data_IF_552985834501
#
_entry.id   IF_552985834501
#
_cell.length_a   1.000
_cell.length_b   1.000
_cell.length_c   1.000
_cell.angle_alpha   90.00
_cell.angle_beta   90.00
_cell.angle_gamma   90.00
#
_symmetry.space_group_name_H-M   'P 1'
#
loop_
_entity.id
_entity.type
_entity.pdbx_description
1 polymer ?
#
# COMPACT_ATOMS: atom_id res chain seq x y z
N UNK A 1 35.19 -32.53 10.34
CA UNK A 1 33.46 -32.32 10.58
C UNK A 1 32.86 -31.43 9.63
N UNK A 2 31.36 -32.01 9.15
CA UNK A 2 30.97 -31.18 7.84
C UNK A 2 30.04 -29.79 8.52
N UNK A 3 30.11 -28.99 7.36
CA UNK A 3 29.30 -27.33 7.58
C UNK A 3 28.12 -27.80 7.63
N UNK A 4 27.67 -26.68 8.13
CA UNK A 4 26.17 -26.22 8.10
C UNK A 4 25.73 -25.00 7.64
N UNK A 5 25.41 -24.61 6.60
CA UNK A 5 25.49 -23.58 6.11
C UNK A 5 24.50 -22.65 6.42
N UNK A 6 24.79 -21.35 6.35
CA UNK A 6 24.05 -20.16 6.63
C UNK A 6 22.84 -20.52 5.82
N UNK A 7 21.60 -20.54 6.40
CA UNK A 7 20.15 -19.75 6.20
C UNK A 7 20.23 -18.63 6.29
N UNK A 8 21.18 -18.22 4.92
CA UNK A 8 20.70 -16.81 4.21
C UNK A 8 19.22 -16.53 3.60
N UNK A 9 18.59 -17.18 4.72
CA UNK A 9 16.83 -16.79 3.79
C UNK A 9 16.74 -14.68 3.83
N UNK A 10 17.78 -14.13 3.43
CA UNK A 10 17.18 -13.13 2.86
C UNK A 10 16.09 -13.13 2.30
N UNK A 11 15.00 -13.14 2.57
CA UNK A 11 13.61 -12.75 1.88
C UNK A 11 13.86 -11.30 1.13
N UNK A 12 15.00 -11.22 0.28
CA UNK A 12 14.51 -9.33 -0.35
C UNK A 12 13.81 -8.73 -0.26
N UNK A 13 13.51 -7.71 1.00
CA UNK A 13 12.76 -7.19 0.79
C UNK A 13 12.26 -6.29 -1.08
N UNK A 14 11.22 -7.00 -1.33
CA UNK A 14 11.13 -6.20 -2.80
C UNK A 14 10.70 -4.85 -2.35
N UNK A 15 11.62 -3.92 -2.18
CA UNK A 15 11.39 -2.79 -2.62
C UNK A 15 10.87 -2.35 -3.44
N UNK A 16 9.64 -1.34 -2.52
CA UNK A 16 8.43 -0.80 -3.72
C UNK A 16 9.64 0.24 -5.03
N UNK A 17 9.28 0.52 -6.13
CA UNK A 17 9.93 1.26 -7.33
C UNK A 17 8.76 2.08 -7.93
N UNK A 18 9.55 3.27 -8.00
CA UNK A 18 9.06 4.13 -8.50
C UNK A 18 9.14 3.94 -9.81
N UNK A 19 7.77 3.79 -11.17
CA UNK A 19 8.09 3.34 -12.46
C UNK A 19 7.19 4.96 -13.06
N UNK A 20 7.39 5.82 -12.99
CA UNK A 20 6.85 7.19 -13.33
C UNK A 20 5.05 7.46 -13.02
N UNK A 21 4.50 8.67 -13.02
CA UNK A 21 3.25 8.96 -12.75
C UNK A 21 2.32 7.93 -14.03
N UNK A 22 1.23 7.67 -12.68
CA UNK A 22 0.65 6.59 -13.37
C UNK A 22 0.27 5.08 -13.74
N UNK A 23 1.86 4.98 -13.07
CA UNK A 23 1.90 3.59 -13.29
C UNK A 23 2.03 3.05 -11.32
N UNK A 24 1.30 1.55 -11.25
CA UNK A 24 2.06 0.74 -9.74
C UNK A 24 3.68 0.76 -9.94
N UNK A 25 3.65 1.21 -8.67
CA UNK A 25 5.03 1.09 -7.85
C UNK A 25 5.19 -0.47 -7.71
N UNK A 26 4.29 -1.39 -7.34
CA UNK A 26 4.38 -2.35 -7.07
C UNK A 26 3.87 -3.46 -8.12
N UNK A 27 3.61 -4.43 -8.21
CA UNK A 27 2.55 -5.57 -8.64
C UNK A 27 1.28 -5.75 -8.28
N UNK A 28 0.25 -5.71 -8.66
CA UNK A 28 -1.06 -6.49 -8.31
C UNK A 28 -0.64 -7.47 -7.94
N UNK A 29 -1.14 -8.13 -6.53
CA UNK A 29 -1.38 -9.36 -6.33
C UNK A 29 -1.98 -9.98 -6.64
N UNK A 30 -1.88 -11.46 -6.10
CA UNK A 30 -3.11 -12.90 -6.21
C UNK A 30 -4.10 -12.85 -5.60
N UNK A 31 -3.64 -12.04 -3.95
CA UNK A 31 -4.37 -12.51 -2.99
C UNK A 31 -5.92 -10.85 -2.99
N UNK A 32 -6.50 -10.94 -1.91
CA UNK A 32 -7.17 -9.74 -1.24
C UNK A 32 -6.56 -8.42 -1.24
N UNK A 33 -6.72 -7.24 -1.83
CA UNK A 33 -5.63 -5.78 -2.17
C UNK A 33 -7.19 -4.96 -1.74
N UNK A 34 -5.90 -3.70 -1.79
CA UNK A 34 -6.49 -2.09 -2.05
C UNK A 34 -5.55 -1.78 -3.01
N UNK A 35 -6.15 -0.92 -4.17
CA UNK A 35 -5.20 0.04 -4.81
C UNK A 35 -5.48 0.96 -4.11
N UNK A 36 -4.10 1.99 -3.91
CA UNK A 36 -4.22 3.20 -3.39
C UNK A 36 -3.38 3.96 -4.79
N UNK A 37 -4.09 5.11 -5.13
CA UNK A 37 -3.26 6.59 -5.08
C UNK A 37 -2.87 7.03 -4.01
N UNK A 38 -1.24 7.85 -4.36
CA UNK A 38 -0.57 8.30 -3.55
C UNK A 38 0.36 9.50 -3.73
N UNK A 39 0.29 10.61 -3.86
CA UNK A 39 0.79 11.54 -4.27
C UNK A 39 1.09 13.10 -3.46
N UNK A 40 2.17 14.14 -3.78
CA UNK A 40 2.03 14.79 -2.76
C UNK A 40 0.78 15.40 -2.56
N UNK A 41 0.67 16.31 -1.64
CA UNK A 41 -0.90 17.45 -1.70
C UNK A 41 -1.57 17.88 -2.60
N UNK A 42 -0.76 18.66 -3.37
CA UNK A 42 -0.96 19.68 -4.47
C UNK A 42 -1.18 18.97 -6.40
N UNK A 43 -0.71 17.40 -5.81
CA UNK A 43 -0.70 16.50 -7.16
C UNK A 43 -0.01 16.92 -8.62
N UNK A 44 1.10 17.92 -7.96
CA UNK A 44 2.22 18.55 -8.97
C UNK A 44 3.53 17.69 -9.52
N UNK A 45 4.34 17.41 -8.27
CA UNK A 45 5.38 16.84 -7.83
C UNK A 45 5.81 16.03 -8.41
N UNK A 46 4.77 15.26 -7.75
CA UNK A 46 4.86 13.11 -8.02
C UNK A 46 3.78 13.06 -7.46
N UNK A 47 2.90 11.04 -8.14
CA UNK A 47 2.23 10.73 -7.62
C UNK A 47 2.27 9.28 -8.40
N UNK A 48 1.72 8.10 -7.95
CA UNK A 48 1.70 6.58 -7.77
C UNK A 48 0.85 5.92 -7.42
N UNK A 49 0.55 4.64 -8.46
CA UNK A 49 -0.59 3.77 -7.95
C UNK A 49 0.41 3.10 -6.77
N UNK A 50 -0.16 2.33 -5.99
CA UNK A 50 0.55 1.19 -5.37
C UNK A 50 -0.76 -0.01 -4.95
N UNK A 51 -0.30 -0.98 -4.74
CA UNK A 51 -1.03 -1.94 -3.87
C UNK A 51 -0.52 -2.42 -2.94
N UNK A 52 -1.73 -2.45 -1.90
CA UNK A 52 -1.56 -3.35 -0.32
C UNK A 52 -2.41 -4.30 -0.14
N UNK A 53 -1.73 -5.66 -0.64
CA UNK A 53 -2.16 -6.69 -0.02
C UNK A 53 -2.59 -6.71 1.09
N UNK A 54 -3.50 -7.69 1.82
CA UNK A 54 -4.31 -8.37 2.98
C UNK A 54 -2.36 -9.39 3.70
N UNK A 55 -2.31 -10.13 2.50
CA UNK A 55 -1.43 -10.88 3.50
C UNK A 55 0.03 -10.43 3.48
N UNK A 56 0.39 -9.32 2.78
CA UNK A 56 1.52 -8.38 2.79
C UNK A 56 1.35 -7.18 3.68
N UNK A 57 0.22 -6.71 4.10
CA UNK A 57 0.32 -5.45 4.27
C UNK A 57 1.30 -4.90 5.15
N UNK A 58 1.81 -5.24 6.10
CA UNK A 58 2.71 -4.28 7.09
C UNK A 58 3.96 -3.87 5.95
N UNK A 59 4.41 -4.98 5.19
CA UNK A 59 5.50 -4.93 4.51
C UNK A 59 5.24 -4.15 3.14
N UNK A 60 3.98 -4.05 2.55
CA UNK A 60 3.65 -3.28 1.69
C UNK A 60 3.45 -1.53 2.36
N UNK A 61 3.22 -1.29 3.75
CA UNK A 61 2.91 0.21 3.93
C UNK A 61 4.47 0.55 4.21
N UNK A 62 5.41 -0.44 4.55
CA UNK A 62 6.75 0.02 4.84
C UNK A 62 6.96 0.53 3.52
N UNK A 63 7.14 -0.18 2.93
CA UNK A 63 7.73 -0.10 1.30
C UNK A 63 7.25 0.98 0.87
N UNK A 64 5.98 1.38 1.11
CA UNK A 64 5.10 2.94 0.30
C UNK A 64 6.05 3.70 0.97
N UNK A 65 5.89 3.75 2.40
CA UNK A 65 6.58 4.96 3.31
C UNK A 65 8.25 5.27 2.58
N UNK A 66 9.01 4.27 2.57
CA UNK A 66 10.47 4.62 1.97
C UNK A 66 10.27 4.83 0.90
N UNK A 67 9.36 4.95 -0.19
CA UNK A 67 8.98 5.78 -1.50
C UNK A 67 8.76 6.89 -1.54
N UNK A 68 7.80 7.10 -0.32
CA UNK A 68 7.36 8.32 -0.26
C UNK A 68 8.32 9.46 0.34
N UNK A 69 9.11 8.74 0.99
CA UNK A 69 10.63 9.51 1.94
C UNK A 69 11.67 9.98 0.86
N UNK A 70 11.64 9.03 -0.34
CA UNK A 70 12.68 9.08 -1.42
C UNK A 70 11.86 10.31 -2.43
N UNK A 71 10.68 10.49 -2.99
CA UNK A 71 10.00 11.28 -3.75
C UNK A 71 9.62 12.40 -2.98
N UNK A 72 9.43 12.26 -1.66
CA UNK A 72 9.09 13.58 -1.12
C UNK A 72 9.96 14.52 -0.59
N UNK A 73 11.24 15.49 -1.40
CA UNK A 73 12.73 16.05 -1.36
C UNK A 73 11.88 17.44 -0.46
N UNK A 74 10.25 17.96 -1.16
CA UNK A 74 9.71 19.09 -0.25
C UNK A 74 9.28 19.23 1.05
N UNK A 75 9.13 17.76 1.48
CA UNK A 75 9.00 17.61 2.75
C UNK A 75 6.80 18.56 2.80
N UNK A 76 6.34 18.06 1.82
CA UNK A 76 4.81 18.59 1.43
C UNK A 76 3.91 17.53 1.99
N UNK A 77 2.72 18.17 2.59
CA UNK A 77 1.82 16.83 2.96
C UNK A 77 1.44 15.56 2.09
N UNK A 78 1.47 14.31 2.29
CA UNK A 78 0.86 13.65 1.41
C UNK A 78 -0.58 13.14 1.48
N UNK A 79 -1.15 12.95 -0.03
CA UNK A 79 -2.51 13.11 -0.21
C UNK A 79 -2.86 11.42 -0.57
N UNK A 80 -3.57 10.69 -0.10
CA UNK A 80 -3.95 8.99 -0.33
C UNK A 80 -5.57 9.43 -0.71
N UNK A 81 -5.63 8.37 -1.59
CA UNK A 81 -7.32 8.13 -2.42
C UNK A 81 -6.72 6.48 -2.49
N UNK A 82 -8.10 5.70 -1.93
CA UNK A 82 -8.16 4.30 -2.64
C UNK A 82 -8.79 4.43 -3.69
N UNK A 83 -8.64 3.85 -4.70
CA UNK A 83 -9.06 3.86 -6.31
C UNK A 83 -9.89 2.87 -6.77
N UNK A 84 -9.37 1.61 -6.42
CA UNK A 84 -10.01 -0.02 -6.22
C UNK A 84 -9.51 -0.95 -5.03
N UNK A 85 -10.18 -1.72 -5.28
CA UNK A 85 -10.33 -3.40 -4.76
C UNK A 85 -10.64 -4.36 -4.64
N UNK A 86 -9.72 -6.02 -4.29
CA UNK A 86 -10.71 -6.71 -4.43
C UNK A 86 -11.76 -7.27 -3.99
N UNK A 87 -12.59 -7.95 -4.88
CA UNK A 87 -14.10 -8.24 -4.32
C UNK A 87 -14.11 -8.67 -3.72
N UNK A 88 -13.51 -9.22 -2.84
CA UNK A 88 -13.73 -10.06 -1.59
C UNK A 88 -13.78 -8.88 0.00
N UNK A 89 -13.16 -7.67 -0.92
CA UNK A 89 -13.34 -6.71 0.54
C UNK A 89 -14.40 -5.83 0.45
N UNK A 90 -15.39 -6.57 0.09
CA UNK A 90 -16.85 -5.70 -0.37
C UNK A 90 -17.57 -5.02 1.06
N UNK A 91 -16.60 -5.72 2.37
CA UNK A 91 -17.20 -5.30 3.71
C UNK A 91 -16.51 -4.08 3.86
N UNK A 92 -15.65 -3.57 3.31
CA UNK A 92 -14.53 -2.31 3.77
C UNK A 92 -15.45 -1.15 3.51
N UNK A 93 -16.14 -1.17 2.69
CA UNK A 93 -17.13 0.01 2.18
C UNK A 93 -18.38 0.50 2.93
N UNK A 94 -18.80 -0.93 3.58
CA UNK A 94 -19.98 -1.02 4.37
C UNK A 94 -20.35 -0.31 5.63
N UNK A 95 -19.09 -0.93 6.43
CA UNK A 95 -18.70 -0.42 7.62
C UNK A 95 -17.98 1.38 7.70
N UNK A 96 -17.73 1.44 6.59
CA UNK A 96 -17.34 2.58 6.56
C UNK A 96 -18.34 4.08 5.85
N UNK A 97 -19.11 3.82 5.28
CA UNK A 97 -20.05 4.80 4.37
C UNK A 97 -21.05 4.91 5.78
N UNK A 98 -21.06 3.62 7.15
CA UNK A 98 -21.57 4.10 7.69
C UNK A 98 -21.87 4.57 8.68
N UNK A 99 -20.47 5.29 8.81
CA UNK A 99 -20.20 6.20 9.76
C UNK A 99 -19.69 7.59 9.03
N UNK A 100 -19.89 7.87 7.82
CA UNK A 100 -19.88 8.93 7.20
C UNK A 100 -18.60 9.96 7.63
N UNK A 101 -17.39 9.34 7.71
CA UNK A 101 -16.47 10.05 7.61
C UNK A 101 -14.78 8.95 7.24
N UNK A 102 -14.78 8.71 5.84
CA UNK A 102 -13.95 7.74 5.29
C UNK A 102 -12.49 9.21 5.67
N UNK A 103 -11.29 8.75 6.44
CA UNK A 103 -10.08 9.48 6.87
C UNK A 103 -9.17 8.18 6.17
N UNK A 104 -7.92 9.09 5.32
CA UNK A 104 -6.82 8.67 5.34
C UNK A 104 -6.54 7.20 6.45
N UNK A 105 -6.47 7.61 7.42
CA UNK A 105 -6.43 6.19 8.67
C UNK A 105 -7.61 5.07 8.67
N UNK A 106 -8.40 5.02 8.07
CA UNK A 106 -9.48 3.90 7.60
C UNK A 106 -8.93 3.39 6.60
N UNK A 107 -8.44 3.44 5.42
CA UNK A 107 -7.45 3.38 4.16
C UNK A 107 -6.28 2.76 4.72
N UNK A 108 -5.63 3.58 5.22
CA UNK A 108 -4.31 2.58 6.08
C UNK A 108 -4.43 1.85 7.06
N UNK A 109 -5.84 1.01 7.57
CA UNK A 109 -5.94 0.69 8.64
C UNK A 109 -6.69 -1.27 8.36
N UNK A 110 -5.89 -2.30 8.38
CA UNK A 110 -6.27 -3.45 7.98
C UNK A 110 -7.38 -4.12 8.72
N UNK A 111 -7.28 -3.51 9.85
CA UNK A 111 -8.63 -4.29 10.35
C UNK A 111 -9.58 -3.35 10.36
N UNK A 112 -9.70 -2.67 9.66
CA UNK A 112 -10.95 -1.96 8.74
C UNK A 112 -11.41 -2.65 7.47
N UNK A 113 -10.48 -3.84 6.75
CA UNK A 113 -10.43 -4.58 5.35
C UNK A 113 -11.08 -5.44 6.10
N UNK A 114 -12.50 -5.71 6.42
CA UNK A 114 -12.98 -6.99 7.19
C UNK A 114 -13.58 -7.25 5.47
N UNK A 115 -13.21 -8.69 5.40
CA UNK A 115 -13.81 -9.84 4.67
C UNK A 115 -14.99 -9.90 4.60
N UNK A 116 -16.47 -9.98 3.46
CA UNK A 116 -17.67 -10.23 3.92
C UNK A 116 -17.58 -11.95 4.18
N UNK A 117 -17.94 -12.44 5.46
CA UNK A 117 -18.22 -14.02 5.77
C UNK A 117 -20.00 -14.37 4.81
#
# INVERSE_FOLDING_TARGET
MKMIEEVKTTEKQNSIQYNGFWKPANRKPNGEYVLLWVSDWLKQDWGFYCYISLDTYKQDLDGIHGLIEELNYRGVDVYVEMVDHSPGLKGFYRKQYRRSKISHYHILNPQTWERVT
#
